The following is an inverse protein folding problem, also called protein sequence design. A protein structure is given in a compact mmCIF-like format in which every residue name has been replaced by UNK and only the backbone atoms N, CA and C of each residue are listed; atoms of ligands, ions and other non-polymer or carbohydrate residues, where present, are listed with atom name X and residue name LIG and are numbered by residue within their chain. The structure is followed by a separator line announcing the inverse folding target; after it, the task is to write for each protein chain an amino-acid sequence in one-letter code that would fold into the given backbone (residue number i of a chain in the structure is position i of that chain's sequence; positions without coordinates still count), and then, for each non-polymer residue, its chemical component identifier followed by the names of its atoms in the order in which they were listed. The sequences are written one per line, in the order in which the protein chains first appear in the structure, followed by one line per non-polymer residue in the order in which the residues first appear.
data_IF_514438486786
#
_entry.id   IF_514438486786
#
_cell.length_a   1.000
_cell.length_b   1.000
_cell.length_c   1.000
_cell.angle_alpha   90.00
_cell.angle_beta   90.00
_cell.angle_gamma   90.00
#
_symmetry.space_group_name_H-M   'P 1'
#
loop_
_entity.id
_entity.type
_entity.pdbx_description
1 polymer ?
#
# COMPACT_ATOMS: atom_id res chain seq x y z
N UNK A 1 -0.02 28.69 -6.69
CA UNK A 1 -1.78 28.49 -6.84
C UNK A 1 -1.05 26.58 -6.94
N UNK A 2 -2.00 25.68 -6.12
CA UNK A 2 -2.00 24.52 -5.91
C UNK A 2 -2.01 23.78 -7.49
N UNK A 3 -1.57 22.61 -7.61
CA UNK A 3 -1.94 22.11 -9.21
C UNK A 3 -3.07 21.13 -9.47
N UNK A 4 -3.33 20.61 -10.29
CA UNK A 4 -4.38 19.85 -10.20
C UNK A 4 -3.86 17.98 -10.06
N UNK A 5 -3.81 17.53 -9.28
CA UNK A 5 -3.36 15.85 -9.15
C UNK A 5 -4.67 15.03 -9.12
N UNK A 6 -4.22 14.08 -9.94
CA UNK A 6 -5.15 13.11 -10.43
C UNK A 6 -4.55 11.94 -9.61
N UNK A 7 -5.53 10.93 -8.13
CA UNK A 7 -5.62 10.31 -7.41
C UNK A 7 -5.85 9.08 -8.04
N UNK A 8 -5.53 7.79 -8.06
CA UNK A 8 -6.20 6.79 -8.88
C UNK A 8 -6.91 5.94 -7.66
N UNK A 9 -8.28 5.38 -7.98
CA UNK A 9 -8.62 4.39 -6.81
C UNK A 9 -9.11 5.54 -5.31
N UNK A 10 -9.44 6.22 -5.63
CA UNK A 10 -9.93 7.25 -4.50
C UNK A 10 -10.35 6.91 -3.52
N UNK A 11 -11.57 5.51 -3.04
CA UNK A 11 -11.99 4.79 -2.28
C UNK A 11 -10.88 4.06 -1.30
N UNK A 12 -9.74 3.81 -1.93
CA UNK A 12 -8.73 2.62 -1.30
C UNK A 12 -8.32 3.51 0.20
N UNK A 13 -7.46 2.53 0.57
CA UNK A 13 -6.96 3.28 2.22
C UNK A 13 -5.50 4.18 1.86
N UNK A 14 -4.77 3.77 1.07
CA UNK A 14 -4.07 4.81 0.75
C UNK A 14 -4.02 6.01 -0.24
N UNK A 15 -4.92 5.77 -0.77
CA UNK A 15 -5.39 6.91 -2.05
C UNK A 15 -6.10 8.22 -1.06
N UNK A 16 -6.74 7.51 -0.17
CA UNK A 16 -7.77 8.59 1.00
C UNK A 16 -6.57 9.52 1.73
N UNK A 17 -5.83 8.87 2.40
CA UNK A 17 -4.55 9.67 3.04
C UNK A 17 -3.43 10.61 1.49
N UNK A 18 -3.28 10.02 0.76
CA UNK A 18 -3.07 10.74 -0.26
C UNK A 18 -3.67 11.95 -0.84
N UNK A 19 -5.41 11.52 -0.55
CA UNK A 19 -5.97 12.90 -1.06
C UNK A 19 -6.22 13.96 -0.06
N UNK A 20 -6.09 13.66 1.03
CA UNK A 20 -5.63 14.12 2.44
C UNK A 20 -4.68 15.42 2.42
N UNK A 21 -3.44 14.61 1.88
CA UNK A 21 -2.41 14.96 2.25
C UNK A 21 -2.23 16.29 1.08
N UNK A 22 -2.85 16.16 -0.01
CA UNK A 22 -2.86 16.81 -0.65
C UNK A 22 -3.39 18.02 -0.84
N UNK A 23 -4.47 17.88 -0.30
CA UNK A 23 -5.74 18.85 0.02
C UNK A 23 -5.01 19.67 1.27
N UNK A 24 -4.08 19.60 2.09
CA UNK A 24 -3.56 20.01 3.36
C UNK A 24 -2.62 20.92 2.24
N UNK A 25 -2.11 20.41 0.95
CA UNK A 25 -1.12 20.90 0.65
C UNK A 25 -1.36 21.96 -0.07
N UNK A 26 -2.48 22.04 -0.63
CA UNK A 26 -3.21 23.13 -1.09
C UNK A 26 -3.24 23.09 -2.82
N UNK A 27 -3.43 21.90 -2.58
CA UNK A 27 -3.35 21.28 -4.35
C UNK A 27 -5.03 20.77 -4.55
N UNK A 28 -5.28 21.35 -5.69
CA UNK A 28 -7.16 20.45 -6.32
C UNK A 28 -6.39 19.16 -6.68
N UNK A 29 -7.36 18.01 -6.29
CA UNK A 29 -7.60 16.91 -6.19
C UNK A 29 -8.88 16.05 -7.77
N UNK A 30 -8.09 15.58 -8.08
CA UNK A 30 -9.60 14.58 -8.91
C UNK A 30 -8.94 13.19 -8.84
N UNK A 31 -9.95 12.98 -8.21
CA UNK A 31 -9.87 10.70 -7.74
C UNK A 31 -10.89 10.22 -8.74
N UNK A 32 -10.18 8.81 -9.29
CA UNK A 32 -11.14 8.07 -9.76
C UNK A 32 -11.64 7.45 -8.84
N UNK A 33 -13.27 6.79 -9.64
CA UNK A 33 -13.51 5.82 -8.89
C UNK A 33 -14.00 4.80 -9.61
N UNK A 34 -14.51 3.39 -9.79
CA UNK A 34 -15.30 2.61 -10.54
C UNK A 34 -16.76 2.61 -10.26
N UNK A 35 -17.38 3.24 -9.00
CA UNK A 35 -18.66 3.50 -8.94
C UNK A 35 -18.63 5.01 -8.31
N UNK A 36 -19.09 5.74 -9.29
CA UNK A 36 -18.92 7.61 -8.64
C UNK A 36 -20.07 7.04 -7.42
N UNK A 37 -20.95 6.66 -7.46
CA UNK A 37 -22.22 6.35 -6.07
C UNK A 37 -21.11 6.62 -4.68
N UNK A 38 -20.11 6.24 -4.77
CA UNK A 38 -19.02 6.18 -3.77
C UNK A 38 -18.30 7.30 -3.77
N UNK A 39 -18.87 8.76 -4.25
CA UNK A 39 -18.15 9.63 -4.07
C UNK A 39 -18.52 10.78 -2.78
N UNK A 40 -19.39 10.29 -2.91
CA UNK A 40 -20.21 11.02 -1.50
C UNK A 40 -19.79 10.27 0.09
N UNK A 41 -19.33 8.98 -0.22
CA UNK A 41 -19.08 8.32 1.01
C UNK A 41 -17.04 8.83 1.28
N UNK A 42 -16.61 8.61 0.08
CA UNK A 42 -15.31 9.36 0.02
C UNK A 42 -15.40 10.59 0.29
N UNK A 43 -15.70 11.92 0.01
CA UNK A 43 -15.79 13.28 0.48
C UNK A 43 -16.04 12.93 1.84
N UNK A 44 -17.23 12.47 2.78
CA UNK A 44 -17.14 12.72 3.81
C UNK A 44 -16.13 11.75 4.84
N UNK A 45 -15.41 10.98 4.44
CA UNK A 45 -14.45 10.35 4.76
C UNK A 45 -13.08 11.31 4.93
N UNK A 46 -13.18 11.97 3.59
CA UNK A 46 -11.98 12.82 3.92
C UNK A 46 -12.19 13.72 4.53
N UNK A 47 -13.43 14.41 4.33
CA UNK A 47 -13.66 15.94 5.69
C UNK A 47 -13.73 15.26 6.88
N UNK A 48 -13.65 14.36 7.38
CA UNK A 48 -13.25 14.29 8.74
C UNK A 48 -12.00 14.48 9.26
N UNK A 49 -10.98 15.26 8.43
CA UNK A 49 -9.76 15.37 8.41
C UNK A 49 -9.39 16.81 7.45
N UNK A 50 -10.05 16.96 7.03
CA UNK A 50 -9.43 17.98 6.18
C UNK A 50 -10.87 18.68 5.01
N UNK A 51 -11.29 19.24 4.64
CA UNK A 51 -12.36 20.44 4.25
C UNK A 51 -11.47 20.53 3.04
N UNK A 52 -12.78 19.42 1.93
CA UNK A 52 -12.12 19.12 0.61
C UNK A 52 -12.96 20.43 -0.20
N UNK A 53 -13.84 21.31 0.36
CA UNK A 53 -14.56 22.53 -0.26
C UNK A 53 -14.74 21.57 -1.89
N UNK A 54 -14.25 22.73 -2.89
CA UNK A 54 -14.68 22.56 -4.68
C UNK A 54 -12.76 21.55 -4.72
N UNK A 55 -12.55 21.39 -4.10
CA UNK A 55 -10.89 21.15 -4.40
C UNK A 55 -10.67 19.49 -4.46
N UNK A 56 -12.10 18.64 -4.28
CA UNK A 56 -11.91 17.88 -4.56
C UNK A 56 -12.76 17.06 -5.41
N UNK A 57 -12.87 16.56 -6.49
CA UNK A 57 -13.45 16.14 -8.12
C UNK A 57 -13.52 14.53 -7.72
N UNK A 58 -14.68 14.19 -8.61
CA UNK A 58 -14.66 12.54 -8.90
C UNK A 58 -14.76 11.97 -10.68
N UNK A 59 -14.28 11.18 -11.08
CA UNK A 59 -13.82 10.55 -12.66
C UNK A 59 -14.84 9.42 -12.55
N UNK A 60 -15.22 8.26 -13.52
CA UNK A 60 -14.80 7.28 -13.51
C UNK A 60 -14.21 6.69 -14.08
N UNK A 61 -14.02 5.99 -13.99
CA UNK A 61 -11.85 4.97 -14.23
C UNK A 61 -12.31 3.45 -13.69
N UNK A 62 -11.58 2.61 -14.61
CA UNK A 62 -11.71 1.24 -14.32
C UNK A 62 -10.21 1.03 -14.60
N UNK A 63 -9.32 -0.06 -13.55
CA UNK A 63 -7.87 -0.69 -14.34
C UNK A 63 -8.29 -1.48 -15.74
N UNK A 64 -9.39 -1.75 -15.46
CA UNK A 64 -9.96 -2.89 -16.83
C UNK A 64 -10.57 -2.84 -17.51
N UNK A 65 -11.15 -0.84 -17.89
CA UNK A 65 -11.15 -1.04 -19.09
C UNK A 65 -10.70 0.39 -19.58
N UNK A 66 -10.69 0.87 -20.60
CA UNK A 66 -9.66 1.96 -21.52
C UNK A 66 -10.89 3.50 -21.40
N UNK A 67 -11.50 3.54 -20.79
CA UNK A 67 -12.53 4.10 -20.89
C UNK A 67 -12.51 5.02 -19.64
N UNK A 68 -12.92 6.50 -19.82
CA UNK A 68 -12.03 7.15 -18.43
C UNK A 68 -11.31 7.90 -18.05
N UNK A 69 -9.94 7.38 -18.76
CA UNK A 69 -8.42 7.96 -18.69
C UNK A 69 -7.97 9.41 -18.90
N UNK A 70 -8.89 9.01 -20.12
CA UNK A 70 -8.17 10.76 -20.95
C UNK A 70 -8.63 11.92 -20.01
N UNK A 71 -10.31 11.80 -19.97
CA UNK A 71 -11.37 12.65 -18.98
C UNK A 71 -10.46 12.66 -17.49
N UNK A 72 -9.96 11.62 -17.02
CA UNK A 72 -9.36 11.63 -15.55
C UNK A 72 -8.10 12.62 -15.88
N UNK A 73 -7.24 12.46 -16.62
CA UNK A 73 -5.95 13.14 -17.08
C UNK A 73 -6.22 14.77 -17.25
N UNK A 74 -7.51 15.34 -17.83
CA UNK A 74 -7.71 16.45 -18.53
C UNK A 74 -7.06 17.66 -17.40
N UNK A 75 -6.28 18.23 -17.62
CA UNK A 75 -5.44 19.28 -16.71
C UNK A 75 -4.93 19.12 -15.80
N UNK A 76 -4.66 17.25 -15.39
CA UNK A 76 -3.49 17.06 -14.56
C UNK A 76 -2.09 17.04 -14.55
N UNK A 77 -1.52 18.37 -13.87
CA UNK A 77 0.32 18.08 -14.46
C UNK A 77 0.37 16.89 -13.55
N UNK A 78 -0.09 16.25 -12.65
CA UNK A 78 0.85 15.01 -11.84
C UNK A 78 -0.04 13.72 -11.43
N UNK A 79 0.37 12.61 -11.65
CA UNK A 79 -0.82 11.51 -10.93
C UNK A 79 -0.21 10.69 -9.53
N UNK A 80 -1.28 10.38 -8.33
CA UNK A 80 -1.19 9.59 -7.86
C UNK A 80 -1.29 8.37 -8.18
N UNK A 81 -0.66 7.12 -8.31
CA UNK A 81 -1.56 6.12 -9.42
C UNK A 81 -1.30 4.66 -7.69
N UNK A 82 -2.13 4.99 -6.98
CA UNK A 82 -2.56 3.92 -5.83
C UNK A 82 -3.40 2.90 -6.19
N UNK A 83 -4.14 3.34 -7.40
CA UNK A 83 -5.56 2.02 -7.51
C UNK A 83 -4.22 0.86 -8.03
N UNK A 84 -4.93 -0.80 -6.90
CA UNK A 84 -4.24 -1.64 -7.63
C UNK A 84 -5.12 -2.62 -7.11
N UNK A 85 -4.91 -3.43 -7.15
CA UNK A 85 -5.85 -5.05 -6.55
C UNK A 85 -5.38 -5.79 -5.81
N UNK A 86 -5.80 -5.94 -4.76
CA UNK A 86 -5.35 -6.32 -3.41
C UNK A 86 -5.18 -8.12 -2.92
N UNK A 87 -6.34 -8.46 -3.95
CA UNK A 87 -6.56 -10.00 -3.82
C UNK A 87 -7.26 -10.34 -2.51
N UNK A 88 -8.58 -9.41 -2.12
CA UNK A 88 -9.24 -9.32 -1.59
C UNK A 88 -10.17 -10.51 -1.05
N UNK A 89 -10.21 -11.22 -2.04
CA UNK A 89 -11.53 -12.21 -1.97
C UNK A 89 -10.57 -13.48 -2.20
N UNK A 90 -9.20 -13.77 -1.33
CA UNK A 90 -8.29 -14.33 -0.71
C UNK A 90 -8.45 -15.75 -2.44
N UNK A 91 -7.98 -14.93 -3.39
CA UNK A 91 -7.82 -15.52 -4.96
C UNK A 91 -6.42 -15.68 -4.82
N UNK A 92 -5.90 -16.94 -5.15
CA UNK A 92 -4.54 -17.63 -5.66
C UNK A 92 -4.11 -17.58 -7.26
N UNK A 93 -5.35 -17.06 -8.11
CA UNK A 93 -5.07 -16.99 -9.24
C UNK A 93 -3.81 -15.65 -9.38
N UNK A 94 -3.24 -16.05 -10.36
CA UNK A 94 -1.48 -15.32 -10.36
C UNK A 94 -2.43 -14.32 -11.73
N UNK A 95 -3.09 -15.19 -12.46
CA UNK A 95 -3.20 -13.92 -13.65
C UNK A 95 -4.61 -13.25 -13.11
N UNK A 96 -5.61 -13.33 -12.44
CA UNK A 96 -6.58 -12.73 -11.74
C UNK A 96 -6.13 -11.25 -11.00
N UNK A 97 -4.51 -11.71 -10.62
CA UNK A 97 -4.31 -10.59 -9.85
C UNK A 97 -2.85 -9.57 -10.71
N UNK A 98 -2.56 -10.46 -11.10
CA UNK A 98 -1.39 -9.73 -12.49
C UNK A 98 -2.40 -8.79 -13.41
N UNK A 99 -2.94 -9.18 -13.98
CA UNK A 99 -3.60 -8.43 -15.28
C UNK A 99 -4.16 -7.14 -14.80
N UNK A 100 -4.69 -6.84 -14.13
CA UNK A 100 -5.05 -5.87 -13.46
C UNK A 100 -4.36 -4.64 -12.92
N UNK A 101 -3.30 -5.43 -12.24
CA UNK A 101 -2.51 -4.51 -11.55
C UNK A 101 -1.25 -4.10 -12.65
N UNK A 102 -0.93 -4.94 -13.56
CA UNK A 102 0.32 -4.69 -14.86
C UNK A 102 -0.77 -3.76 -15.58
N UNK A 103 -1.88 -4.65 -16.31
CA UNK A 103 -2.18 -4.22 -17.81
C UNK A 103 -3.01 -1.87 -17.25
N UNK A 104 -3.48 -2.57 -16.30
CA UNK A 104 -3.96 -1.04 -15.52
C UNK A 104 -3.07 -0.20 -15.16
N UNK A 105 -2.09 -0.39 -14.96
CA UNK A 105 -0.77 0.61 -14.62
C UNK A 105 -0.24 1.11 -15.75
N UNK A 106 -0.42 -0.19 -17.20
CA UNK A 106 0.12 0.86 -18.08
C UNK A 106 -1.01 1.28 -18.74
N UNK A 107 -2.33 1.10 -18.87
CA UNK A 107 -3.10 2.27 -18.90
C UNK A 107 -3.17 3.54 -18.42
N UNK A 108 -2.92 3.70 -17.42
CA UNK A 108 -2.49 4.91 -16.48
C UNK A 108 -1.42 5.71 -16.80
N UNK A 109 0.17 4.80 -17.30
CA UNK A 109 0.91 5.46 -17.62
C UNK A 109 0.96 5.95 -19.18
N UNK A 110 0.14 5.34 -20.21
CA UNK A 110 -0.25 5.27 -21.46
C UNK A 110 -1.17 6.87 -21.83
N UNK A 111 -2.30 7.04 -20.50
CA UNK A 111 -3.19 8.23 -20.21
C UNK A 111 -2.37 9.26 -20.22
N UNK A 112 -1.19 8.82 -18.77
CA UNK A 112 -0.32 9.95 -18.01
C UNK A 112 0.57 10.66 -19.47
N UNK A 113 1.04 9.58 -20.31
CA UNK A 113 2.21 10.01 -21.49
C UNK A 113 1.22 10.94 -23.12
N UNK A 114 0.04 10.35 -22.65
CA UNK A 114 -0.88 11.62 -23.79
C UNK A 114 -1.49 12.54 -23.49
N UNK A 115 -1.48 13.00 -22.10
CA UNK A 115 -1.44 14.01 -21.52
C UNK A 115 -0.67 14.86 -20.92
N UNK A 116 0.71 14.38 -21.52
CA UNK A 116 1.98 15.09 -21.11
C UNK A 116 1.82 15.73 -19.57
N UNK A 117 1.63 14.30 -18.69
CA UNK A 117 1.46 14.72 -17.32
C UNK A 117 3.63 14.65 -17.16
N UNK A 118 3.72 15.40 -16.10
CA UNK A 118 4.64 15.73 -15.61
C UNK A 118 5.56 14.49 -14.50
N UNK A 119 4.61 14.23 -14.11
CA UNK A 119 5.05 13.38 -13.03
C UNK A 119 3.93 11.89 -12.49
N UNK A 120 5.05 10.68 -12.86
CA UNK A 120 4.03 9.65 -12.10
C UNK A 120 3.93 9.29 -11.21
N UNK A 121 3.55 8.71 -9.96
CA UNK A 121 4.01 8.28 -8.59
C UNK A 121 3.67 7.13 -8.31
N UNK A 122 4.40 5.87 -8.50
CA UNK A 122 3.49 4.78 -8.53
C UNK A 122 3.58 3.60 -7.33
N UNK A 123 2.14 3.66 -6.71
CA UNK A 123 2.60 2.71 -5.72
C UNK A 123 2.47 1.17 -5.69
N UNK A 124 3.63 0.79 -5.65
CA UNK A 124 4.07 -0.60 -5.63
C UNK A 124 3.67 -1.31 -4.58
N UNK A 125 4.93 -1.92 -4.08
CA UNK A 125 5.08 -2.86 -2.83
C UNK A 125 6.74 -3.56 -2.62
N UNK A 126 7.11 -3.54 -0.90
CA UNK A 126 8.23 -4.25 -0.46
C UNK A 126 8.08 -5.58 -1.17
N UNK A 127 6.67 -6.42 -1.76
CA UNK A 127 7.07 -7.60 -2.40
C UNK A 127 7.31 -7.41 -3.50
N UNK A 128 8.17 -6.49 -4.39
CA UNK A 128 8.78 -5.94 -5.51
C UNK A 128 10.05 -6.13 -5.19
N UNK A 129 10.47 -6.11 -4.10
CA UNK A 129 11.57 -5.81 -3.25
C UNK A 129 12.37 -6.73 -2.16
N UNK A 130 11.56 -8.11 -2.35
CA UNK A 130 12.10 -9.18 -1.01
C UNK A 130 13.06 -10.26 -1.77
N UNK A 131 14.03 -10.43 -1.16
CA UNK A 131 14.93 -11.63 -1.86
C UNK A 131 14.01 -12.47 -1.74
N UNK A 132 15.08 -13.40 -2.17
CA UNK A 132 14.45 -15.16 -2.26
C UNK A 132 14.32 -15.81 -1.33
N UNK A 133 13.08 -16.39 -1.14
CA UNK A 133 12.30 -17.18 -0.34
C UNK A 133 13.33 -18.38 1.02
N UNK A 134 14.33 -18.64 0.03
CA UNK A 134 15.68 -19.25 0.87
C UNK A 134 16.00 -18.18 1.21
N UNK A 135 16.77 -17.24 1.13
CA UNK A 135 17.05 -15.92 2.62
C UNK A 135 16.64 -15.95 3.88
N UNK A 136 17.00 -16.42 5.09
CA UNK A 136 16.26 -16.51 6.27
C UNK A 136 16.38 -15.02 6.57
N UNK A 137 17.71 -14.29 6.96
CA UNK A 137 17.49 -13.00 7.49
C UNK A 137 18.78 -11.91 6.77
N UNK A 138 17.94 -10.67 6.47
CA UNK A 138 18.80 -9.98 5.74
C UNK A 138 18.05 -8.72 5.44
N UNK A 139 18.79 -7.40 5.26
CA UNK A 139 18.14 -6.30 5.01
C UNK A 139 18.24 -6.42 3.01
N UNK A 140 17.15 -5.70 2.56
CA UNK A 140 16.88 -5.25 1.48
C UNK A 140 16.44 -3.61 1.62
N UNK A 141 16.94 -3.34 0.10
CA UNK A 141 16.89 -2.35 -0.59
C UNK A 141 16.40 -1.41 -1.89
N UNK A 142 16.13 -0.56 -2.27
CA UNK A 142 15.70 -0.54 -3.83
C UNK A 142 16.64 -1.34 -4.56
N UNK A 143 17.52 -1.95 -4.87
CA UNK A 143 18.26 -2.26 -5.56
C UNK A 143 18.01 -3.86 -5.90
N UNK A 144 17.40 -4.18 -4.70
CA UNK A 144 16.52 -5.60 -4.70
C UNK A 144 15.39 -6.16 -5.66
N UNK A 145 15.29 -6.67 -6.62
CA UNK A 145 14.04 -7.10 -7.49
C UNK A 145 13.62 -8.57 -6.78
N UNK A 146 12.71 -8.50 -6.81
CA UNK A 146 11.87 -9.62 -6.73
C UNK A 146 11.70 -10.56 -7.53
N UNK A 147 12.61 -12.21 -7.59
CA UNK A 147 12.21 -12.38 -9.07
C UNK A 147 10.86 -13.13 -8.94
N UNK A 148 9.85 -12.79 -9.97
CA UNK A 148 8.56 -13.52 -9.91
C UNK A 148 8.01 -14.97 -10.63
N UNK A 149 9.29 -15.33 -10.81
CA UNK A 149 9.27 -16.87 -10.86
C UNK A 149 9.94 -17.66 -9.90
N UNK A 150 9.98 -17.05 -8.98
CA UNK A 150 10.01 -18.07 -7.69
C UNK A 150 9.04 -18.62 -7.10
N UNK A 151 8.97 -20.20 -6.99
CA UNK A 151 7.80 -20.96 -6.85
C UNK A 151 7.59 -20.40 -5.67
N UNK A 152 8.15 -20.16 -4.76
CA UNK A 152 7.69 -20.20 -2.98
C UNK A 152 6.88 -18.76 -2.92
N UNK A 153 6.91 -18.30 -3.49
CA UNK A 153 6.35 -17.15 -3.48
C UNK A 153 4.59 -16.68 -3.93
N UNK A 154 3.37 -16.13 -3.38
CA UNK A 154 2.25 -16.18 -3.48
C UNK A 154 1.96 -15.49 -4.21
N UNK A 155 0.74 -15.80 -5.35
CA UNK A 155 0.37 -15.11 -6.21
C UNK A 155 0.14 -13.48 -6.05
N UNK A 156 0.05 -12.62 -5.21
CA UNK A 156 0.09 -11.57 -4.90
C UNK A 156 1.50 -11.30 -4.89
N UNK A 157 2.40 -11.50 -3.97
CA UNK A 157 4.01 -11.40 -4.01
C UNK A 157 3.88 -10.87 -5.76
N UNK A 158 3.80 -12.03 -6.49
CA UNK A 158 4.36 -12.56 -8.37
C UNK A 158 3.70 -11.96 -8.76
N UNK A 159 2.53 -10.63 -8.57
CA UNK A 159 1.62 -9.99 -9.21
C UNK A 159 1.84 -8.57 -9.06
N UNK A 160 2.51 -8.15 -8.00
CA UNK A 160 3.39 -6.63 -7.56
C UNK A 160 4.82 -7.00 -8.17
N UNK A 161 5.43 -7.98 -8.38
CA UNK A 161 6.76 -8.45 -8.98
C UNK A 161 6.88 -7.81 -10.50
N UNK A 162 5.82 -8.17 -11.06
CA UNK A 162 5.63 -8.84 -12.37
C UNK A 162 5.00 -6.98 -12.79
N UNK A 163 3.97 -6.57 -12.00
CA UNK A 163 3.52 -5.38 -12.50
C UNK A 163 4.75 -4.05 -12.39
N UNK A 164 5.49 -4.04 -11.66
CA UNK A 164 6.47 -3.10 -11.31
C UNK A 164 7.32 -3.13 -12.22
N UNK A 165 7.78 -4.25 -13.24
CA UNK A 165 8.51 -4.27 -13.85
C UNK A 165 7.88 -3.91 -15.11
N UNK A 166 7.17 -4.24 -15.57
CA UNK A 166 6.58 -4.08 -16.83
C UNK A 166 5.91 -2.59 -16.49
N UNK A 167 5.55 -1.81 -15.71
CA UNK A 167 6.01 -0.04 -15.91
C UNK A 167 7.11 0.43 -15.74
N UNK A 168 8.27 -0.36 -15.54
CA UNK A 168 9.45 0.33 -15.41
C UNK A 168 10.04 0.15 -17.05
N UNK A 169 9.96 -1.51 -17.39
CA UNK A 169 10.42 -1.40 -18.83
C UNK A 169 9.45 -0.65 -19.83
N UNK A 170 7.65 -0.88 -19.82
CA UNK A 170 7.05 0.58 -20.31
C UNK A 170 7.49 1.85 -20.71
N UNK A 171 8.08 2.46 -19.51
CA UNK A 171 8.52 3.81 -19.46
C UNK A 171 10.17 3.73 -20.06
N UNK A 172 10.64 2.41 -20.05
CA UNK A 172 12.27 3.11 -21.17
C UNK A 172 11.78 2.57 -22.34
N UNK A 173 10.65 2.07 -22.76
CA UNK A 173 10.31 1.97 -24.39
C UNK A 173 9.44 2.84 -24.66
N UNK A 174 8.36 3.34 -24.08
CA UNK A 174 7.94 4.23 -24.43
C UNK A 174 7.42 5.47 -24.44
N UNK A 175 8.07 6.01 -23.53
CA UNK A 175 7.99 7.35 -22.33
C UNK A 175 9.78 7.82 -21.64
N UNK A 176 9.68 8.14 -20.89
CA UNK A 176 11.10 8.88 -19.92
C UNK A 176 10.88 7.96 -18.57
N UNK A 177 11.81 7.47 -18.56
CA UNK A 177 11.94 6.64 -16.93
C UNK A 177 12.00 7.91 -15.72
N UNK A 178 12.49 9.15 -15.68
CA UNK A 178 12.40 10.21 -14.96
C UNK A 178 11.33 10.37 -15.01
N UNK A 179 10.12 10.51 -15.76
CA UNK A 179 8.48 11.28 -14.91
C UNK A 179 7.78 9.78 -14.43
N UNK A 180 8.28 8.89 -13.62
CA UNK A 180 8.10 7.50 -13.31
C UNK A 180 8.84 7.86 -11.72
N UNK A 181 8.19 7.64 -10.81
CA UNK A 181 8.28 7.23 -9.53
C UNK A 181 7.63 6.23 -8.77
N UNK A 182 8.33 4.99 -8.00
CA UNK A 182 7.78 3.81 -7.43
C UNK A 182 7.64 4.19 -6.37
N UNK A 183 7.32 3.66 -5.19
CA UNK A 183 6.81 4.19 -3.55
C UNK A 183 6.51 2.48 -3.43
N UNK A 184 7.29 1.63 -2.81
CA UNK A 184 7.49 0.55 -2.22
C UNK A 184 6.76 0.39 -0.62
N UNK A 185 5.49 -0.07 -0.17
CA UNK A 185 4.70 -0.01 0.92
C UNK A 185 5.20 -1.24 1.46
N UNK A 186 5.88 -1.54 2.64
CA UNK A 186 5.87 -2.61 3.71
C UNK A 186 4.51 -2.66 4.09
N UNK A 187 3.59 -3.34 5.34
CA UNK A 187 2.55 -3.60 5.97
C UNK A 187 1.82 -2.32 6.17
N UNK A 188 1.21 -1.53 5.43
CA UNK A 188 0.53 -0.19 5.74
C UNK A 188 -0.71 -0.76 6.61
N UNK A 189 -0.37 0.61 7.92
CA UNK A 189 -1.21 0.37 9.07
C UNK A 189 -1.22 1.76 9.31
N UNK A 190 -2.22 2.15 10.16
CA UNK A 190 -2.37 3.63 10.72
C UNK A 190 -4.03 3.86 10.60
N UNK A 191 -4.65 4.92 10.96
CA UNK A 191 -6.22 4.97 11.14
C UNK A 191 -6.60 5.04 9.63
N UNK A 192 -7.84 4.41 9.80
CA UNK A 192 -8.61 4.17 8.74
C UNK A 192 -9.77 5.75 8.41
N UNK A 193 -10.02 5.70 7.31
CA UNK A 193 -11.39 7.09 6.68
C UNK A 193 -12.00 6.41 6.79
N UNK A 194 -12.93 5.14 6.25
CA UNK A 194 -13.90 4.55 6.09
C UNK A 194 -13.37 3.18 6.50
N UNK A 195 -14.70 2.39 6.75
CA UNK A 195 -14.25 0.66 6.80
C UNK A 195 -14.81 0.40 5.35
N UNK A 196 -14.99 1.00 4.13
CA UNK A 196 -15.09 0.15 2.81
C UNK A 196 -13.15 0.31 2.76
N UNK A 197 -12.17 0.88 2.94
CA UNK A 197 -11.01 0.55 2.76
C UNK A 197 -10.23 -0.08 3.97
N UNK A 198 -10.49 -1.24 4.34
CA UNK A 198 -9.90 -2.22 5.14
C UNK A 198 -8.52 -2.88 5.13
N UNK A 199 -8.07 -3.13 3.58
CA UNK A 199 -6.83 -3.34 2.90
C UNK A 199 -6.17 -4.40 4.32
N UNK A 200 -5.01 -3.87 4.14
CA UNK A 200 -3.78 -4.39 5.34
C UNK A 200 -4.27 -4.22 6.79
N UNK A 201 -5.34 -3.39 7.26
CA UNK A 201 -5.38 -2.98 8.50
C UNK A 201 -6.55 -4.16 9.09
N UNK A 202 -7.10 -4.87 8.08
CA UNK A 202 -8.00 -6.30 8.43
C UNK A 202 -7.41 -7.28 9.12
N UNK A 203 -5.30 -6.62 9.18
CA UNK A 203 -5.19 -7.98 10.57
C UNK A 203 -5.11 -7.61 11.67
N UNK A 204 -5.17 -5.86 11.79
CA UNK A 204 -5.67 -5.55 13.15
C UNK A 204 -6.71 -5.92 13.78
N UNK A 205 -7.54 -5.57 12.49
CA UNK A 205 -9.54 -6.27 13.20
C UNK A 205 -9.07 -7.46 13.48
N UNK A 206 -8.71 -8.30 12.64
CA UNK A 206 -8.49 -9.85 13.02
C UNK A 206 -8.16 -9.90 14.37
N UNK A 207 -6.90 -9.15 14.91
CA UNK A 207 -6.16 -9.66 16.25
C UNK A 207 -7.41 -9.05 17.23
N UNK A 208 -7.92 -7.95 16.77
CA UNK A 208 -8.91 -7.16 18.17
C UNK A 208 -9.97 -7.97 18.20
N UNK A 209 -10.58 -8.94 17.28
CA UNK A 209 -11.58 -9.92 17.60
C UNK A 209 -11.29 -11.36 17.90
N UNK A 210 -9.70 -11.61 17.92
CA UNK A 210 -9.44 -12.57 18.60
C UNK A 210 -9.02 -13.78 17.68
N UNK A 211 -8.65 -13.50 16.23
CA UNK A 211 -7.90 -14.17 15.56
C UNK A 211 -6.73 -13.67 14.78
N UNK A 212 -5.98 -14.72 14.47
CA UNK A 212 -5.95 -16.26 14.80
C UNK A 212 -6.16 -16.33 16.08
N UNK A 213 -6.16 -17.61 16.51
CA UNK A 213 -6.47 -17.96 18.26
C UNK A 213 -4.92 -18.11 18.54
N UNK A 214 -3.85 -17.70 18.17
CA UNK A 214 -2.04 -17.39 18.52
C UNK A 214 -1.62 -16.97 18.00
N UNK A 215 -0.42 -16.31 18.14
CA UNK A 215 0.29 -15.78 17.02
C UNK A 215 1.56 -16.41 16.76
N UNK A 216 1.35 -16.62 15.25
CA UNK A 216 2.14 -17.00 14.74
C UNK A 216 3.84 -16.47 14.48
N UNK A 217 5.03 -17.07 14.58
CA UNK A 217 6.70 -16.46 14.39
C UNK A 217 6.73 -15.86 13.06
N UNK A 218 5.83 -15.16 12.81
CA UNK A 218 5.71 -14.03 11.23
C UNK A 218 6.13 -12.67 11.77
N UNK A 219 6.82 -12.55 11.11
CA UNK A 219 7.34 -10.67 11.12
C UNK A 219 7.15 -9.71 9.96
N UNK A 220 7.05 -8.49 10.22
CA UNK A 220 6.64 -7.55 8.83
C UNK A 220 6.89 -6.18 9.47
N UNK A 221 7.17 -5.66 8.32
CA UNK A 221 7.79 -3.92 8.72
C UNK A 221 7.00 -3.14 8.15
N UNK A 222 6.44 -2.59 9.78
CA UNK A 222 5.01 -1.53 9.50
C UNK A 222 5.32 -0.09 9.22
N UNK A 223 4.26 0.55 8.15
CA UNK A 223 4.55 2.23 7.99
C UNK A 223 3.51 2.41 7.97
N UNK A 224 3.49 3.58 8.53
CA UNK A 224 1.79 4.37 8.60
C UNK A 224 1.78 5.00 7.61
N UNK A 225 -0.17 4.74 7.36
CA UNK A 225 -0.68 5.03 5.83
C UNK A 225 -0.32 6.48 5.52
N UNK A 226 0.07 7.60 6.41
CA UNK A 226 -0.13 9.03 6.45
C UNK A 226 1.76 9.31 6.11
N UNK A 227 2.29 8.09 6.32
CA UNK A 227 4.05 8.37 6.04
C UNK A 227 3.60 8.12 4.70
N UNK A 228 3.07 6.98 4.21
CA UNK A 228 3.02 6.94 2.78
C UNK A 228 2.33 7.61 1.79
N UNK A 229 1.56 8.46 2.26
CA UNK A 229 1.06 9.12 1.77
C UNK A 229 1.63 10.63 1.37
N UNK A 230 2.52 10.87 2.68
CA UNK A 230 3.36 12.06 2.62
C UNK A 230 4.60 11.61 1.79
N UNK A 231 4.87 10.82 1.49
CA UNK A 231 6.33 9.91 0.61
C UNK A 231 5.47 9.90 -1.03
N UNK A 232 4.74 10.04 -1.14
CA UNK A 232 4.06 9.92 -2.30
C UNK A 232 3.84 11.59 -3.15
N UNK A 233 3.60 12.78 -1.87
CA UNK A 233 3.77 13.66 -1.98
C UNK A 233 4.68 14.62 -2.27
N UNK A 234 5.82 14.13 -1.44
CA UNK A 234 7.26 14.32 -1.62
C UNK A 234 7.69 14.05 -2.91
N UNK A 235 7.75 12.91 -3.36
CA UNK A 235 8.01 12.17 -4.46
C UNK A 235 7.80 12.64 -5.59
N UNK A 236 6.34 13.68 -5.69
CA UNK A 236 5.60 13.76 -6.90
C UNK A 236 6.41 15.18 -7.38
N UNK A 237 6.88 15.81 -6.43
CA UNK A 237 7.68 17.14 -6.69
C UNK A 237 8.89 17.20 -6.77
N UNK A 238 9.79 16.26 -5.71
CA UNK A 238 11.02 16.61 -5.66
C UNK A 238 11.81 16.29 -7.05
N UNK A 239 12.55 16.72 -7.95
CA UNK A 239 14.11 16.37 -9.28
C UNK A 239 14.02 15.52 -8.48
N UNK A 240 14.72 15.03 -6.80
CA UNK A 240 15.81 14.04 -6.69
C UNK A 240 15.03 12.45 -6.63
N UNK A 241 14.00 12.66 -7.09
CA UNK A 241 12.86 11.11 -6.78
C UNK A 241 12.75 10.72 -8.82
N UNK A 242 13.13 11.54 -9.42
CA UNK A 242 13.08 11.24 -11.20
C UNK A 242 13.90 9.83 -11.34
N UNK A 243 12.89 8.93 -11.94
CA UNK A 243 13.61 7.68 -12.39
C UNK A 243 13.69 6.64 -10.92
N UNK A 244 13.29 7.05 -9.83
CA UNK A 244 13.87 6.13 -8.81
C UNK A 244 12.80 5.66 -8.00
N UNK A 245 13.21 4.51 -7.49
CA UNK A 245 11.95 3.46 -6.48
C UNK A 245 12.50 3.99 -5.06
N UNK A 246 11.61 3.99 -3.99
CA UNK A 246 11.45 4.24 -2.94
C UNK A 246 10.53 3.53 -1.86
N UNK A 247 11.48 3.09 -0.87
CA UNK A 247 10.99 1.91 0.06
C UNK A 247 10.21 2.89 1.06
N UNK A 248 9.23 2.41 1.83
CA UNK A 248 8.29 3.30 2.59
C UNK A 248 8.30 1.95 3.75
N UNK A 249 9.04 1.51 4.97
CA UNK A 249 8.96 1.14 5.42
C UNK A 249 9.96 1.31 7.01
N UNK A 250 9.11 1.22 7.95
CA UNK A 250 9.35 0.99 9.15
C UNK A 250 10.34 -0.07 9.76
N UNK A 251 10.42 -0.11 11.01
CA UNK A 251 11.12 -1.21 11.87
C UNK A 251 10.82 -2.45 11.71
N UNK A 252 11.52 -3.61 11.39
CA UNK A 252 11.11 -5.09 11.47
C UNK A 252 10.65 -5.46 12.80
N UNK A 253 9.30 -5.75 12.85
CA UNK A 253 8.90 -6.43 14.63
C UNK A 253 8.13 -8.23 13.87
N UNK A 254 8.11 -8.56 14.88
CA UNK A 254 7.48 -9.84 15.02
C UNK A 254 5.93 -9.35 15.62
N UNK A 255 4.77 -10.77 15.03
CA UNK A 255 3.96 -10.54 14.93
C UNK A 255 3.47 -10.49 17.29
N UNK A 256 4.66 -11.02 17.78
CA UNK A 256 4.55 -11.02 18.88
C UNK A 256 4.49 -9.69 19.18
N UNK A 257 5.79 -8.58 19.09
CA UNK A 257 5.96 -7.98 19.32
C UNK A 257 4.51 -6.82 19.52
N UNK A 258 4.15 -7.05 18.08
CA UNK A 258 2.83 -6.27 17.54
C UNK A 258 1.80 -6.64 18.52
N UNK A 259 1.21 -7.53 19.03
CA UNK A 259 -0.11 -8.08 20.04
C UNK A 259 0.39 -7.22 21.21
N UNK A 260 1.85 -7.70 21.74
CA UNK A 260 2.06 -7.24 23.16
C UNK A 260 1.97 -5.25 23.18
N UNK A 261 1.96 -4.50 22.14
CA UNK A 261 1.96 -3.29 22.09
C UNK A 261 0.67 -3.14 22.05
N UNK A 262 -0.45 -3.77 20.89
CA UNK A 262 -1.54 -3.65 21.51
C UNK A 262 -1.93 -3.86 22.92
N UNK A 263 -1.75 -4.65 23.35
CA UNK A 263 -1.90 -4.98 24.95
C UNK A 263 -2.02 -3.50 25.88
N UNK A 264 -0.35 -2.79 25.66
CA UNK A 264 0.06 -2.21 26.49
C UNK A 264 -0.71 -0.82 26.04
N UNK A 265 -0.99 -0.67 24.77
CA UNK A 265 -1.72 0.74 24.71
C UNK A 265 -3.19 0.89 24.51
N UNK A 266 -3.81 -0.49 24.20
CA UNK A 266 -5.46 -0.19 24.50
C UNK A 266 -5.77 -0.89 26.12
N UNK A 267 -4.46 -1.73 26.63
CA UNK A 267 -5.40 -2.49 27.69
C UNK A 267 -6.48 -3.36 27.93
N UNK A 268 -8.20 -2.96 28.16
CA UNK A 268 -9.05 -4.01 28.18
C UNK A 268 -9.20 -3.73 27.45
N UNK A 269 -9.07 -2.87 26.53
CA UNK A 269 -10.04 -3.36 24.88
C UNK A 269 -9.34 -4.49 23.68
N UNK A 270 -7.93 -4.36 24.48
CA UNK A 270 -7.50 -5.17 23.76
C UNK A 270 -7.34 -7.41 23.93
N UNK A 271 -7.94 -7.58 25.27
CA UNK A 271 -8.84 -8.59 26.21
C UNK A 271 -8.69 -9.91 25.00
N UNK A 272 -9.11 -9.73 23.95
CA UNK A 272 -9.15 -10.62 22.68
C UNK A 272 -7.99 -11.36 22.03
N UNK A 273 -6.94 -10.10 22.12
CA UNK A 273 -5.83 -9.95 21.60
C UNK A 273 -4.98 -11.44 21.99
N UNK A 274 -4.56 -11.99 20.97
CA UNK A 274 -3.91 -13.40 21.43
C UNK A 274 -2.67 -13.08 21.77
N UNK A 275 -2.60 -13.68 23.19
CA UNK A 275 -0.97 -13.72 23.96
C UNK A 275 0.01 -14.60 23.46
N UNK A 276 -1.02 -15.80 23.31
CA UNK A 276 0.22 -17.25 22.71
C UNK A 276 0.70 -17.06 21.87
N UNK A 277 2.15 -17.57 21.64
CA UNK A 277 2.89 -17.66 20.51
C UNK A 277 2.38 -19.22 19.83
N UNK A 278 1.75 -19.52 18.76
CA UNK A 278 1.90 -20.87 18.26
C UNK A 278 3.17 -21.49 18.21
N UNK A 279 3.54 -22.65 18.22
CA UNK A 279 4.66 -23.58 17.28
C UNK A 279 4.58 -23.38 16.16
N UNK A 280 5.89 -23.55 15.89
CA UNK A 280 5.97 -23.47 14.28
C UNK A 280 4.75 -24.40 13.22
N UNK A 281 5.32 -25.89 14.10
CA UNK A 281 4.92 -26.69 13.34
C UNK A 281 3.56 -27.09 13.39
N UNK A 282 2.63 -26.47 14.40
CA UNK A 282 1.08 -26.26 14.45
C UNK A 282 0.67 -25.43 13.10
N UNK A 283 1.17 -23.96 13.06
CA UNK A 283 0.84 -23.36 12.11
C UNK A 283 1.05 -23.89 10.65
N UNK A 284 2.56 -24.74 10.75
CA UNK A 284 2.36 -25.71 9.23
C UNK A 284 1.04 -26.70 9.11
N UNK A 285 1.07 -27.57 10.16
CA UNK A 285 -0.23 -28.27 9.70
C UNK A 285 -1.78 -27.53 10.02
N UNK A 286 -1.79 -26.27 10.44
CA UNK A 286 -3.59 -26.11 10.29
C UNK A 286 -3.35 -25.10 8.73
N UNK A 287 -2.00 -24.80 8.04
CA UNK A 287 -1.76 -24.52 6.65
C UNK A 287 -2.16 -25.38 6.11
N UNK A 288 -2.42 -26.70 6.23
CA UNK A 288 -2.72 -28.08 5.47
C UNK A 288 -4.36 -27.81 5.24
N UNK A 289 -4.91 -27.60 6.28
CA UNK A 289 -6.56 -27.74 6.75
C UNK A 289 -7.26 -26.21 6.44
N UNK A 290 -6.37 -25.40 6.13
CA UNK A 290 -6.56 -23.80 6.30
C UNK A 290 -5.90 -23.35 5.05
N UNK A 291 -6.63 -22.73 3.82
CA UNK A 291 -5.91 -22.17 2.92
C UNK A 291 -5.50 -20.63 3.59
N UNK A 292 -6.24 -20.26 3.94
CA UNK A 292 -5.95 -18.88 4.76
C UNK A 292 -4.43 -18.76 5.24
N UNK A 293 -3.94 -19.39 6.02
CA UNK A 293 -2.81 -19.37 6.29
C UNK A 293 -1.46 -20.32 5.97
N UNK A 294 -1.96 -20.80 4.54
CA UNK A 294 -0.46 -21.10 3.53
C UNK A 294 0.38 -20.39 3.04
N UNK A 295 -0.25 -18.71 3.16
CA UNK A 295 0.80 -17.61 2.67
C UNK A 295 1.52 -17.34 3.87
N UNK A 296 1.76 -17.45 4.96
CA UNK A 296 2.39 -17.12 6.70
C UNK A 296 3.41 -18.48 6.09
N UNK A 297 3.31 -19.74 5.86
CA UNK A 297 4.28 -20.60 5.96
C UNK A 297 5.49 -20.61 5.55
N UNK A 298 5.87 -20.31 4.32
CA UNK A 298 7.47 -19.74 3.93
C UNK A 298 7.33 -18.12 4.44
N UNK A 299 7.00 -17.16 5.80
CA UNK A 299 7.14 -16.40 6.13
C UNK A 299 7.94 -17.08 7.78
N UNK A 300 7.27 -18.12 8.26
CA UNK A 300 7.48 -18.42 9.25
C UNK A 300 9.28 -18.51 9.86
N UNK A 301 9.70 -17.72 10.80
CA UNK A 301 10.92 -17.96 11.60
C UNK A 301 11.80 -16.67 10.48
N UNK A 302 11.33 -16.23 9.64
CA UNK A 302 11.93 -15.07 8.36
C UNK A 302 12.03 -13.99 8.84
N UNK A 303 13.01 -13.01 8.99
CA UNK A 303 13.79 -11.89 9.42
C UNK A 303 13.98 -10.82 8.58
N UNK A 304 13.31 -10.58 7.08
CA UNK A 304 13.65 -9.55 5.89
C UNK A 304 13.11 -8.08 6.57
N UNK A 305 14.57 -7.66 6.79
CA UNK A 305 13.70 -5.87 6.93
C UNK A 305 14.26 -5.16 5.88
N UNK A 306 13.68 -3.97 5.71
CA UNK A 306 13.27 -3.50 4.12
C UNK A 306 14.10 -1.53 5.25
N UNK A 307 15.25 -1.44 3.89
CA UNK A 307 16.01 -0.07 4.53
C UNK A 307 14.98 1.01 3.71
N UNK A 308 14.25 2.09 4.24
CA UNK A 308 14.17 3.40 3.97
C UNK A 308 14.79 4.70 4.09
N UNK A 309 16.41 4.06 3.82
CA UNK A 309 17.58 4.93 4.18
C UNK A 309 17.44 5.73 2.59
N UNK A 310 17.07 5.29 1.55
CA UNK A 310 16.88 6.38 0.23
C UNK A 310 15.93 7.77 0.42
N UNK A 311 14.86 7.24 0.68
CA UNK A 311 14.04 7.96 1.12
C UNK A 311 14.41 9.02 2.37
N UNK A 312 15.07 8.47 3.46
CA UNK A 312 15.45 9.30 4.15
C UNK A 312 15.87 10.63 3.69
N UNK A 313 17.14 10.05 3.18
CA UNK A 313 18.02 10.57 3.05
C UNK A 313 18.19 11.67 1.73
N UNK A 314 17.13 11.04 0.52
CA UNK A 314 16.99 11.50 -0.60
C UNK A 314 16.05 13.25 -0.25
N UNK A 315 14.65 12.62 0.16
CA UNK A 315 13.48 13.17 0.11
C UNK A 315 13.18 13.53 1.80
N UNK A 316 14.56 13.73 3.18
CA UNK A 316 13.88 14.04 4.38
C UNK A 316 12.44 13.23 4.77
N UNK A 317 12.22 12.25 3.92
CA UNK A 317 11.21 11.56 4.67
C UNK A 317 11.77 10.91 6.15
N UNK A 318 10.61 10.49 6.81
CA UNK A 318 10.76 9.47 8.07
C UNK A 318 9.47 8.61 8.56
N UNK A 319 9.52 7.41 8.61
CA UNK A 319 8.39 6.46 9.11
C UNK A 319 8.30 7.42 10.67
N UNK A 320 7.03 7.65 10.74
CA UNK A 320 6.62 7.67 12.54
C UNK A 320 6.78 6.38 13.01
N UNK A 321 6.84 6.33 14.85
CA UNK A 321 6.81 5.34 15.58
C UNK A 321 5.85 4.41 15.71
N UNK A 322 6.23 3.13 15.25
CA UNK A 322 5.40 2.25 15.12
C UNK A 322 4.24 1.65 16.03
N UNK A 323 4.46 2.10 17.26
CA UNK A 323 4.03 2.18 18.36
C UNK A 323 2.44 3.08 18.18
N UNK A 324 2.36 4.48 17.63
CA UNK A 324 1.92 5.18 17.30
C UNK A 324 0.83 5.10 16.52
N UNK A 325 1.39 4.45 15.07
CA UNK A 325 0.66 4.02 13.94
C UNK A 325 -0.26 2.53 14.30
N UNK A 326 0.44 2.13 15.40
CA UNK A 326 -0.65 0.13 15.87
C UNK A 326 -1.64 0.73 16.51
N UNK A 327 -1.26 2.48 17.60
CA UNK A 327 -2.47 2.14 18.52
C UNK A 327 -3.65 3.62 17.52
N UNK A 328 -3.24 4.03 16.73
CA UNK A 328 -4.32 4.82 15.94
C UNK A 328 -5.32 4.14 14.94
N UNK A 329 -4.34 3.09 14.25
CA UNK A 329 -4.93 2.13 13.42
C UNK A 329 -6.29 1.39 14.42
N UNK A 330 -6.06 0.97 15.37
CA UNK A 330 -6.71 0.08 16.56
C UNK A 330 -7.43 0.77 16.91
N UNK A 331 -7.45 2.11 17.52
CA UNK A 331 -8.73 3.12 17.70
C UNK A 331 -9.29 3.70 16.85
N UNK A 332 -8.96 3.88 15.77
CA UNK A 332 -9.98 3.83 14.59
C UNK A 332 -10.92 3.37 14.33
N UNK A 333 -10.39 1.73 14.42
CA UNK A 333 -11.13 0.45 13.92
C UNK A 333 -12.20 0.06 15.45
N UNK A 334 -11.75 0.96 16.50
CA UNK A 334 -13.07 0.25 17.92
C UNK A 334 -13.83 1.53 17.62
N UNK A 335 -13.55 2.71 17.08
CA UNK A 335 -14.57 3.98 17.09
C UNK A 335 -15.73 3.63 16.00
N UNK A 336 -15.41 2.88 15.09
CA UNK A 336 -16.22 2.23 13.98
C UNK A 336 -17.01 1.07 14.51
N UNK A 337 -16.73 0.76 15.48
CA UNK A 337 -17.07 -0.92 15.53
C UNK A 337 -18.66 -0.52 16.56
#
# INVERSE_FOLDING_TARGET
MGETVLVTGGSGFVAGWCIVRLLEAGHTVRATLRDLGKAETVRRAVATVVDPGDRLSFVKADLMSDDGWDEAMAGCTRVLHTASPLGSDGTDDLEALTRPARDGTLRVLGAAKRADVERVVVTSSCAAATPRDTTREGLADESVWTDPQDPNLNAYRRSKAIAERAAWDWMRTHWDPARMTTILPAAVFGPILSRAAMSSVALIQGLLNGRPPGVPRVGLNVVDVRDVADLHVRAMTAPEAEGRRFIAAGPFMWMRDLTEMLHDRLGDRAARVPRRQMPDVLVRLLAVFAPQMRPLTPMIGRRISFSAQAAEQTLGWRARPTRDTLQDCAESLLREA
#
